data_IF_477614770199
#
_entry.id   IF_477614770199
#
_cell.length_a   1.000
_cell.length_b   1.000
_cell.length_c   1.000
_cell.angle_alpha   90.00
_cell.angle_beta   90.00
_cell.angle_gamma   90.00
#
_symmetry.space_group_name_H-M   'P 1'
#
loop_
_entity.id
_entity.type
_entity.pdbx_description
1 polymer ?
#
# COMPACT_ATOMS: atom_id res chain seq x y z
N UNK A 1 -18.88 -22.78 28.28
CA UNK A 1 -17.73 -21.77 28.97
C UNK A 1 -16.96 -20.87 28.35
N UNK A 2 -17.98 -19.87 28.02
CA UNK A 2 -17.21 -18.89 27.52
C UNK A 2 -16.36 -17.95 27.51
N UNK A 3 -15.48 -17.90 26.92
CA UNK A 3 -13.97 -17.16 27.15
C UNK A 3 -14.23 -15.59 27.21
N UNK A 4 -14.01 -14.96 27.70
CA UNK A 4 -14.64 -13.18 28.02
C UNK A 4 -13.46 -12.60 26.65
N UNK A 5 -14.33 -12.03 26.24
CA UNK A 5 -13.10 -11.00 24.97
C UNK A 5 -12.09 -10.50 25.66
N UNK A 6 -12.30 -9.77 26.99
CA UNK A 6 -11.17 -8.79 27.81
C UNK A 6 -9.66 -9.44 27.53
N UNK A 7 -9.33 -10.42 27.85
CA UNK A 7 -8.57 -11.71 27.87
C UNK A 7 -7.66 -11.97 26.98
N UNK A 8 -8.38 -12.42 25.60
CA UNK A 8 -7.43 -12.70 24.37
C UNK A 8 -6.30 -11.87 23.96
N UNK A 9 -4.81 -12.14 23.76
CA UNK A 9 -4.47 -12.01 23.06
C UNK A 9 -4.95 -10.28 21.82
N UNK A 10 -4.23 -9.54 21.36
CA UNK A 10 -4.75 -8.41 20.53
C UNK A 10 -4.91 -9.27 19.38
N UNK A 11 -3.58 -9.91 18.70
CA UNK A 11 -3.94 -10.37 17.31
C UNK A 11 -5.37 -11.82 17.38
N UNK A 12 -5.93 -11.93 18.22
CA UNK A 12 -6.85 -12.80 18.35
C UNK A 12 -8.36 -11.62 18.55
N UNK A 13 -8.08 -10.87 19.13
CA UNK A 13 -9.40 -9.75 18.91
C UNK A 13 -9.23 -9.10 17.40
N UNK A 14 -8.18 -8.80 16.95
CA UNK A 14 -8.08 -8.38 15.35
C UNK A 14 -8.73 -9.34 14.62
N UNK A 15 -8.32 -10.58 14.53
CA UNK A 15 -8.77 -11.91 13.68
C UNK A 15 -10.08 -11.34 13.62
N UNK A 16 -10.81 -11.92 15.00
CA UNK A 16 -12.14 -12.25 14.97
C UNK A 16 -12.98 -10.81 14.88
N UNK A 17 -12.84 -9.73 14.66
CA UNK A 17 -13.38 -8.67 14.37
C UNK A 17 -13.19 -8.15 13.13
N UNK A 18 -11.76 -8.34 12.28
CA UNK A 18 -11.76 -7.83 11.00
C UNK A 18 -12.65 -8.34 10.17
N UNK A 19 -13.49 -7.17 9.48
CA UNK A 19 -14.51 -7.17 8.64
C UNK A 19 -13.58 -6.93 7.29
N UNK A 20 -13.49 -7.69 6.15
CA UNK A 20 -12.73 -7.63 4.57
C UNK A 20 -13.07 -6.39 4.24
N UNK A 21 -12.33 -5.21 4.04
CA UNK A 21 -12.64 -3.97 3.25
C UNK A 21 -13.11 -3.63 2.22
N UNK A 22 -14.20 -2.44 2.27
CA UNK A 22 -14.60 -3.06 0.96
C UNK A 22 -13.47 -2.53 -0.33
N UNK A 23 -13.17 -3.32 -1.29
CA UNK A 23 -12.20 -2.87 -2.51
C UNK A 23 -13.24 -2.47 -3.79
N UNK A 24 -12.84 -0.86 -3.85
CA UNK A 24 -13.71 -0.07 -5.52
C UNK A 24 -12.54 0.23 -6.03
N UNK A 25 -13.10 0.45 -7.61
CA UNK A 25 -12.25 -0.03 -8.49
C UNK A 25 -13.18 2.07 -9.34
N UNK A 26 -12.67 3.34 -9.53
CA UNK A 26 -13.60 3.98 -10.35
C UNK A 26 -12.29 3.98 -11.41
N UNK A 27 -13.25 4.89 -12.27
CA UNK A 27 -12.63 5.13 -13.87
C UNK A 27 -11.07 5.72 -13.73
N UNK A 28 -10.33 5.03 -14.53
CA UNK A 28 -8.70 5.95 -14.39
C UNK A 28 -8.97 7.32 -15.18
N UNK A 29 -8.17 8.06 -15.13
CA UNK A 29 -8.04 9.28 -15.95
C UNK A 29 -7.74 8.92 -17.41
N UNK A 30 -7.98 9.60 -18.31
CA UNK A 30 -7.66 9.77 -19.65
C UNK A 30 -6.22 9.15 -20.21
N UNK A 31 -5.61 8.10 -20.37
CA UNK A 31 -4.48 7.91 -21.10
C UNK A 31 -3.63 7.46 -19.68
N UNK A 32 -4.76 6.92 -18.57
CA UNK A 32 -3.77 6.07 -17.52
C UNK A 32 -4.72 5.03 -17.69
N UNK A 33 -4.08 3.74 -16.01
CA UNK A 33 -4.82 2.93 -15.88
C UNK A 33 -4.46 2.42 -14.45
N UNK A 34 -5.30 1.46 -13.99
CA UNK A 34 -4.87 0.90 -12.84
C UNK A 34 -4.10 -0.01 -12.77
N UNK A 35 -3.01 -0.25 -12.51
CA UNK A 35 -2.09 -1.51 -12.70
C UNK A 35 -2.21 -2.79 -12.21
N UNK A 36 -2.93 -2.61 -11.00
CA UNK A 36 -3.41 -3.63 -10.08
C UNK A 36 -4.97 -3.17 -10.35
N UNK A 37 -5.59 -4.70 -10.21
CA UNK A 37 -7.58 -4.39 -10.10
C UNK A 37 -7.45 -4.46 -8.85
N UNK A 38 -9.06 -4.38 -8.81
CA UNK A 38 -9.64 -4.93 -7.63
C UNK A 38 -9.48 -6.47 -6.58
N UNK A 39 -9.36 -7.61 -7.52
CA UNK A 39 -9.36 -8.37 -7.35
C UNK A 39 -8.03 -9.08 -6.82
N UNK A 40 -6.46 -8.35 -7.63
CA UNK A 40 -5.60 -8.44 -7.56
C UNK A 40 -5.05 -7.65 -5.42
N UNK A 41 -5.81 -6.43 -5.63
CA UNK A 41 -5.69 -6.02 -3.85
C UNK A 41 -6.81 -7.08 -3.07
N UNK A 42 -7.73 -7.39 -3.64
CA UNK A 42 -8.22 -9.12 -2.66
C UNK A 42 -7.87 -10.12 -2.34
N UNK A 43 -6.99 -10.24 -3.09
CA UNK A 43 -6.30 -11.91 -3.27
C UNK A 43 -4.52 -11.13 -2.17
N UNK A 44 -4.18 -9.72 -2.47
CA UNK A 44 -2.85 -9.71 -1.49
C UNK A 44 -3.72 -9.36 -0.21
N UNK A 45 -4.74 -9.06 0.07
CA UNK A 45 -5.38 -8.61 1.39
C UNK A 45 -5.69 -10.26 2.12
N UNK A 46 -6.06 -11.26 1.69
CA UNK A 46 -6.10 -12.41 1.57
C UNK A 46 -4.82 -13.07 1.93
N UNK A 47 -3.94 -13.05 1.14
CA UNK A 47 -2.25 -13.57 1.59
C UNK A 47 -1.37 -12.98 2.70
N UNK A 48 -2.07 -11.62 2.81
CA UNK A 48 -1.57 -10.49 4.06
C UNK A 48 -2.19 -10.99 5.27
N UNK A 49 -3.54 -11.38 5.61
CA UNK A 49 -4.61 -12.20 6.61
C UNK A 49 -5.07 -11.05 7.72
N UNK A 50 -6.05 -11.25 8.40
CA UNK A 50 -7.11 -10.69 8.61
C UNK A 50 -6.12 -9.65 9.47
N UNK A 51 -5.44 -9.59 10.40
CA UNK A 51 -4.50 -8.64 10.72
C UNK A 51 -3.42 -7.91 10.56
N UNK A 52 -3.76 -7.74 9.29
CA UNK A 52 -3.27 -6.92 8.36
C UNK A 52 -4.47 -5.15 7.93
N UNK A 53 -5.63 -5.87 7.61
CA UNK A 53 -6.65 -5.15 7.18
C UNK A 53 -7.48 -5.04 8.46
N UNK A 54 -7.75 -5.04 9.48
CA UNK A 54 -8.03 -5.23 10.92
C UNK A 54 -7.86 -3.47 11.04
N UNK A 55 -9.29 -3.20 10.84
CA UNK A 55 -9.81 -1.46 11.13
C UNK A 55 -9.43 -0.67 9.32
N UNK A 56 -9.21 -1.40 8.70
CA UNK A 56 -8.97 -0.71 7.10
C UNK A 56 -10.82 -0.84 7.12
N UNK A 57 -11.38 0.20 6.58
CA UNK A 57 -12.66 0.68 5.79
C UNK A 57 -12.91 0.09 4.53
N UNK A 58 -12.54 0.94 3.52
CA UNK A 58 -12.30 0.78 2.30
C UNK A 58 -10.40 0.65 1.89
N UNK A 59 -10.67 0.13 0.45
CA UNK A 59 -9.21 0.46 -0.08
C UNK A 59 -9.96 1.12 -1.62
N UNK A 60 -9.52 1.56 -2.04
CA UNK A 60 -9.81 2.58 -3.62
C UNK A 60 -9.11 2.82 -4.74
N UNK A 61 -9.12 2.37 -5.69
CA UNK A 61 -8.42 2.16 -6.62
C UNK A 61 -8.96 3.97 -7.48
N UNK A 62 -8.13 4.39 -7.67
CA UNK A 62 -8.37 6.10 -7.69
C UNK A 62 -7.77 6.81 -8.68
N UNK A 63 -8.11 8.19 -9.68
CA UNK A 63 -7.45 8.79 -10.58
C UNK A 63 -5.94 9.70 -9.45
N UNK A 64 -4.76 9.64 -9.81
CA UNK A 64 -3.65 10.13 -9.88
C UNK A 64 -4.25 11.73 -9.28
N UNK A 65 -3.54 12.47 -7.91
CA UNK A 65 -3.78 13.88 -8.12
C UNK A 65 -2.67 14.69 -8.85
N UNK A 66 -2.75 15.99 -9.37
CA UNK A 66 -2.14 16.33 -10.03
C UNK A 66 -0.71 16.78 -9.00
N UNK A 67 0.47 16.39 -9.00
CA UNK A 67 1.33 16.91 -8.28
C UNK A 67 2.93 17.03 -8.95
N UNK A 68 2.94 18.11 -8.77
CA UNK A 68 4.83 17.92 -9.44
C UNK A 68 5.98 17.33 -9.05
N UNK A 69 6.72 16.88 -9.69
CA UNK A 69 7.82 15.92 -9.11
C UNK A 69 7.56 15.23 -8.34
N UNK A 70 6.90 14.60 -7.96
CA UNK A 70 6.81 13.42 -8.08
C UNK A 70 5.90 12.11 -8.19
N UNK A 71 5.81 11.00 -7.40
CA UNK A 71 4.96 9.27 -8.14
C UNK A 71 3.90 9.22 -6.98
N UNK A 72 2.46 10.12 -7.07
CA UNK A 72 1.46 9.46 -6.57
C UNK A 72 1.10 8.03 -6.47
N UNK A 73 1.70 7.16 -5.69
CA UNK A 73 1.46 5.56 -5.87
C UNK A 73 0.42 4.98 -5.47
N UNK A 74 -0.08 5.40 -4.43
CA UNK A 74 -0.47 5.01 -2.74
C UNK A 74 -0.83 6.05 -1.97
N UNK A 75 -1.78 6.19 -0.98
CA UNK A 75 -1.70 7.02 0.58
C UNK A 75 -2.69 6.30 1.54
N UNK A 76 -2.46 6.10 2.39
CA UNK A 76 -3.46 5.69 3.56
C UNK A 76 -3.89 7.39 4.13
N UNK A 77 -5.36 7.41 3.95
CA UNK A 77 -5.81 8.59 3.86
C UNK A 77 -6.74 7.93 5.36
N UNK A 78 -6.64 9.07 6.81
CA UNK A 78 -6.91 8.45 8.02
C UNK A 78 -8.55 8.76 8.42
N UNK A 79 -9.18 8.24 8.73
CA UNK A 79 -9.10 6.43 9.36
C UNK A 79 -9.23 5.87 8.17
N UNK A 80 -8.31 4.77 8.16
CA UNK A 80 -8.85 3.22 8.00
C UNK A 80 -8.91 3.19 6.16
N UNK A 81 -8.66 4.42 5.21
CA UNK A 81 -8.86 4.27 3.83
C UNK A 81 -7.58 4.04 3.08
N UNK A 82 -6.90 3.64 2.41
CA UNK A 82 -6.26 3.18 1.59
C UNK A 82 -6.97 3.89 0.40
N UNK A 83 -5.66 4.69 -0.24
CA UNK A 83 -6.17 4.67 -2.09
C UNK A 83 -4.96 4.23 -2.67
N UNK A 84 -4.82 4.11 -4.14
CA UNK A 84 -3.82 3.18 -4.87
C UNK A 84 -4.33 4.08 -6.00
N UNK A 85 -3.35 4.86 -6.55
CA UNK A 85 -3.75 5.53 -8.16
C UNK A 85 -3.11 5.07 -8.86
N UNK A 86 -4.29 5.54 -10.25
CA UNK A 86 -4.19 4.90 -11.86
C UNK A 86 -2.36 5.97 -12.30
N UNK A 87 -1.76 4.76 -12.74
CA UNK A 87 -0.57 5.38 -13.36
C UNK A 87 -0.99 5.57 -14.92
N UNK A 88 0.46 6.04 -15.78
CA UNK A 88 0.58 6.21 -16.84
C UNK A 88 0.90 4.79 -17.72
N UNK A 89 0.79 4.87 -18.72
CA UNK A 89 0.92 3.31 -19.44
C UNK A 89 2.71 3.56 -19.48
N UNK A 90 3.44 2.81 -19.06
CA UNK A 90 4.60 2.07 -19.37
C UNK A 90 5.62 2.62 -21.01
N UNK A 91 6.13 2.81 -21.15
CA UNK A 91 6.85 3.54 -19.95
C UNK A 91 7.01 4.77 -19.41
N UNK A 92 7.27 5.10 -18.26
CA UNK A 92 6.59 6.31 -17.54
C UNK A 92 7.86 7.31 -17.94
N UNK A 93 7.73 8.47 -18.51
CA UNK A 93 8.46 9.76 -18.90
C UNK A 93 7.91 11.17 -17.67
N UNK A 94 9.18 10.75 -16.85
CA UNK A 94 9.29 10.94 -15.39
C UNK A 94 9.20 13.27 -15.44
N UNK A 95 10.24 13.53 -16.69
CA UNK A 95 9.88 14.53 -16.78
C UNK A 95 11.19 15.75 -15.73
N UNK A 96 11.46 14.65 -14.81
CA UNK A 96 12.29 14.98 -13.39
C UNK A 96 13.40 14.05 -13.02
N UNK A 97 14.60 13.91 -12.60
CA UNK A 97 15.28 13.10 -12.18
C UNK A 97 14.57 12.14 -10.51
N UNK A 98 14.47 11.53 -10.61
CA UNK A 98 14.39 10.34 -9.43
C UNK A 98 15.13 9.97 -8.28
N UNK A 99 15.14 10.66 -7.06
CA UNK A 99 16.32 10.21 -6.58
C UNK A 99 16.76 9.14 -6.28
N UNK A 100 18.15 8.93 -5.88
CA UNK A 100 19.04 7.69 -5.87
C UNK A 100 18.16 6.59 -5.11
N UNK A 101 17.91 6.40 -4.22
CA UNK A 101 16.86 5.95 -2.97
C UNK A 101 16.04 4.98 -3.80
N UNK A 102 14.97 6.10 -4.63
CA UNK A 102 13.48 5.61 -5.37
C UNK A 102 14.15 5.05 -6.63
N UNK A 103 14.89 5.43 -7.56
CA UNK A 103 15.75 5.01 -8.25
C UNK A 103 16.19 2.72 -8.07
N UNK A 104 17.10 2.88 -6.99
CA UNK A 104 16.53 1.97 -6.87
C UNK A 104 15.54 0.81 -5.79
N UNK A 105 14.89 1.44 -5.62
CA UNK A 105 13.49 0.79 -4.99
C UNK A 105 12.80 0.17 -6.23
N UNK A 106 12.48 1.06 -7.54
CA UNK A 106 12.11 0.79 -8.75
C UNK A 106 12.64 -0.36 -9.04
N UNK A 107 14.04 -0.30 -9.26
CA UNK A 107 14.49 -1.66 -9.87
C UNK A 107 14.70 -2.82 -9.03
N UNK A 108 14.77 -2.53 -7.59
CA UNK A 108 14.29 -3.92 -7.10
C UNK A 108 12.94 -4.11 -7.13
N UNK A 109 12.29 -3.79 -7.52
CA UNK A 109 11.06 -4.58 -8.28
C UNK A 109 10.64 -4.43 -9.27
N UNK A 110 11.62 -5.08 -10.36
CA UNK A 110 12.33 -4.94 -11.65
C UNK A 110 11.85 -4.09 -12.81
N UNK A 111 11.69 -2.55 -11.70
CA UNK A 111 11.85 -1.60 -13.35
C UNK A 111 13.08 -1.55 -13.68
N UNK A 112 12.73 -1.22 -15.23
CA UNK A 112 14.12 -0.48 -15.59
C UNK A 112 14.39 1.33 -15.59
N UNK A 113 15.61 1.91 -15.46
CA UNK A 113 15.37 2.81 -15.04
C UNK A 113 16.92 3.24 -15.80
N UNK A 114 16.73 4.73 -16.18
CA UNK A 114 17.53 4.97 -17.06
C UNK A 114 17.78 6.23 -16.48
N UNK A 115 18.87 7.21 -16.51
CA UNK A 115 19.43 8.74 -15.71
C UNK A 115 18.28 9.92 -16.82
N UNK A 116 17.67 9.54 -17.48
CA UNK A 116 16.41 10.86 -18.26
C UNK A 116 15.54 11.10 -17.76
N UNK A 117 15.15 9.89 -16.84
CA UNK A 117 13.71 9.60 -15.97
C UNK A 117 13.15 8.88 -16.42
N UNK A 118 13.07 7.91 -17.16
CA UNK A 118 12.74 6.89 -18.13
C UNK A 118 12.22 5.95 -17.30
N UNK A 119 11.31 5.30 -16.89
CA UNK A 119 10.77 4.38 -16.26
C UNK A 119 9.95 2.89 -16.98
N UNK A 120 10.59 2.27 -17.03
CA UNK A 120 10.42 0.76 -17.83
C UNK A 120 9.23 -0.11 -17.07
N UNK A 121 8.35 -0.97 -17.07
CA UNK A 121 7.81 -2.00 -16.53
C UNK A 121 7.43 -2.74 -17.30
N UNK A 122 8.47 -3.79 -17.48
CA UNK A 122 8.84 -4.78 -18.68
C UNK A 122 7.60 -6.25 -17.70
N UNK A 123 6.30 -6.58 -18.60
CA UNK A 123 4.97 -7.44 -18.11
C UNK A 123 4.21 -6.91 -17.25
N UNK A 124 4.07 -8.01 -16.07
CA UNK A 124 3.81 -7.67 -14.78
C UNK A 124 4.01 -6.85 -13.70
N UNK A 125 5.59 -6.53 -13.55
CA UNK A 125 6.16 -6.00 -12.77
C UNK A 125 5.27 -4.65 -11.97
N UNK A 126 4.94 -3.40 -13.04
CA UNK A 126 4.69 -2.64 -12.23
C UNK A 126 3.34 -3.24 -11.26
N UNK A 127 2.25 -4.28 -11.68
CA UNK A 127 1.33 -5.26 -11.26
C UNK A 127 1.80 -5.41 -9.63
N UNK A 128 2.73 -6.48 -9.96
CA UNK A 128 3.33 -6.76 -8.86
C UNK A 128 3.97 -5.78 -7.81
N UNK A 129 4.78 -4.17 -8.28
CA UNK A 129 5.27 -3.25 -7.82
C UNK A 129 3.95 -2.80 -6.65
N UNK A 130 3.17 -2.41 -7.45
CA UNK A 130 1.81 -1.73 -7.00
C UNK A 130 1.28 -2.60 -5.85
N UNK A 131 1.23 -3.93 -5.96
CA UNK A 131 0.81 -4.80 -4.69
C UNK A 131 1.44 -4.91 -3.85
N UNK A 132 2.61 -5.39 -4.04
CA UNK A 132 4.07 -6.07 -3.01
C UNK A 132 4.37 -4.60 -2.43
N UNK A 133 4.92 -3.69 -3.03
CA UNK A 133 5.27 -2.49 -2.23
C UNK A 133 4.58 -1.45 -1.90
N UNK A 134 3.55 -0.96 -3.00
CA UNK A 134 2.60 0.15 -2.70
C UNK A 134 2.00 0.08 -1.91
N UNK A 135 0.48 -1.09 -1.87
CA UNK A 135 0.01 -1.31 -0.64
C UNK A 135 -0.02 -1.99 0.36
N UNK A 136 1.38 -3.40 0.18
CA UNK A 136 1.64 -3.69 1.70
C UNK A 136 2.11 -2.62 2.09
N UNK A 137 2.94 -1.32 1.91
CA UNK A 137 3.36 0.03 2.52
C UNK A 137 2.43 0.87 3.09
N UNK A 138 1.65 0.56 2.59
CA UNK A 138 0.51 1.78 3.16
C UNK A 138 -0.36 0.94 4.02
N UNK A 139 -0.81 -0.42 4.35
CA UNK A 139 -1.17 -1.24 5.25
C UNK A 139 0.01 -1.25 6.51
N UNK A 140 0.99 -0.91 6.05
CA UNK A 140 1.98 -1.01 6.91
C UNK A 140 1.72 0.17 8.03
N UNK A 141 1.67 1.56 7.08
CA UNK A 141 1.41 2.51 7.84
C UNK A 141 0.08 2.39 8.83
N UNK A 142 -1.11 2.11 8.20
CA UNK A 142 -2.30 2.01 8.78
C UNK A 142 -2.03 0.97 10.42
N UNK A 143 -1.52 -0.29 9.85
CA UNK A 143 -1.41 -1.01 11.22
C UNK A 143 -0.62 -0.27 12.40
N UNK A 144 0.57 0.44 12.24
CA UNK A 144 1.23 1.39 13.19
C UNK A 144 0.33 2.30 13.80
N UNK A 145 -0.76 3.29 13.06
CA UNK A 145 -1.25 4.28 13.38
C UNK A 145 -2.46 3.62 13.82
N UNK A 146 -3.52 2.68 13.79
CA UNK A 146 -4.54 1.59 13.97
C UNK A 146 -3.77 1.67 15.49
N UNK A 147 -3.10 1.01 15.72
CA UNK A 147 -2.11 0.43 16.91
C UNK A 147 -1.82 1.75 17.93
N UNK A 148 -1.60 2.77 17.50
CA UNK A 148 -1.34 3.76 18.36
C UNK A 148 -2.55 4.38 18.70
N UNK A 149 -3.45 4.73 17.79
CA UNK A 149 -4.91 4.71 17.96
C UNK A 149 -5.27 3.91 19.13
N UNK A 150 -5.58 2.72 19.29
CA UNK A 150 -5.89 1.98 20.04
C UNK A 150 -5.51 1.96 21.55
N UNK A 151 -4.16 2.59 21.38
CA UNK A 151 -3.34 2.75 23.02
C UNK A 151 -3.28 4.26 23.16
N UNK A 152 -4.29 5.19 22.47
CA UNK A 152 -4.57 6.56 22.85
C UNK A 152 -3.55 7.64 22.63
N UNK A 153 -2.15 7.43 22.08
CA UNK A 153 -1.60 8.23 21.44
C UNK A 153 -1.27 8.86 20.33
N UNK A 154 -0.86 9.82 21.21
CA UNK A 154 -1.07 11.02 19.63
C UNK A 154 0.19 11.16 18.42
N UNK A 155 -0.88 10.87 17.44
CA UNK A 155 -0.17 11.30 16.13
C UNK A 155 1.16 11.64 15.82
N UNK A 156 2.04 11.33 16.52
CA UNK A 156 3.81 11.82 15.73
C UNK A 156 4.02 11.46 14.88
N UNK A 157 4.23 11.47 13.86
CA UNK A 157 5.17 10.68 12.75
C UNK A 157 6.28 11.10 13.05
N UNK A 158 7.19 10.78 13.14
CA UNK A 158 8.49 10.61 13.27
C UNK A 158 9.47 9.67 12.19
N UNK A 159 10.59 10.42 11.61
CA UNK A 159 11.58 9.20 10.87
C UNK A 159 11.28 8.01 10.63
N UNK A 160 11.62 7.50 12.08
CA UNK A 160 11.29 6.28 12.83
C UNK A 160 10.03 5.35 12.15
N UNK A 161 9.27 6.06 12.03
CA UNK A 161 8.14 5.75 11.30
C UNK A 161 7.55 4.95 10.10
N UNK A 162 8.29 5.68 8.87
CA UNK A 162 8.60 5.19 7.71
C UNK A 162 9.29 4.00 7.80
N UNK A 163 10.55 3.73 8.54
CA UNK A 163 11.15 2.45 8.41
C UNK A 163 10.79 1.48 8.93
N UNK A 164 9.93 1.97 10.02
CA UNK A 164 8.78 0.68 11.12
C UNK A 164 7.28 0.43 9.99
N UNK A 165 7.15 1.10 9.12
CA UNK A 165 5.85 0.82 7.57
C UNK A 165 6.68 -0.26 6.62
N UNK A 166 8.26 0.18 6.61
CA UNK A 166 8.74 -0.31 5.58
C UNK A 166 9.13 -2.04 6.03
N UNK A 167 9.66 -2.35 7.37
CA UNK A 167 9.46 -3.59 8.33
C UNK A 167 8.55 -4.23 7.82
N UNK A 168 7.33 -3.75 8.06
CA UNK A 168 5.59 -4.48 8.53
C UNK A 168 5.33 -4.68 6.55
N UNK A 169 5.47 -4.20 5.76
CA UNK A 169 5.76 -3.69 4.27
C UNK A 169 6.51 -4.95 3.34
N UNK A 170 7.71 -5.35 4.33
CA UNK A 170 8.71 -6.51 3.75
C UNK A 170 8.05 -7.57 4.10
N UNK A 171 7.50 -8.20 5.58
CA UNK A 171 6.89 -9.06 6.41
C UNK A 171 5.52 -9.36 5.77
N UNK A 172 4.76 -8.13 4.95
CA UNK A 172 3.16 -8.51 4.38
C UNK A 172 3.88 -9.16 3.10
N UNK A 173 5.06 -8.60 2.40
CA UNK A 173 5.79 -8.92 0.89
C UNK A 173 5.69 -10.32 0.99
N UNK A 174 6.41 -10.80 2.41
CA UNK A 174 6.82 -12.43 2.25
C UNK A 174 6.08 -13.43 1.72
N UNK A 175 4.55 -13.08 2.28
CA UNK A 175 3.47 -13.95 2.26
C UNK A 175 2.78 -13.84 1.16
N UNK A 176 3.21 -13.24 0.11
CA UNK A 176 2.58 -12.88 -1.70
C UNK A 176 3.09 -14.00 -2.20
N UNK A 177 3.94 -14.72 -2.38
CA UNK A 177 4.78 -15.95 -2.49
C UNK A 177 5.75 -15.56 -4.15
#
# INVERSE_FOLDING_TARGET
>A
MTRSLRSDPRRIRAVRRARFPVVRTRQPSAGRHHPASAADVREALWSFGEEAFYGIDAIELVPAPVVSQSLPLGRLIEPGRIVLYDQPLPPWRLGFDLPAEERSRLRAAGAGTDREGIVTWPGETLRRFMIAHVLAHEVGHHMLQHERRLRGEAAARSPDHEARAEVIARKLRARLG
#
